data_IF_906205861102
#
_entry.id   IF_906205861102
#
_cell.length_a   1.000
_cell.length_b   1.000
_cell.length_c   1.000
_cell.angle_alpha   90.00
_cell.angle_beta   90.00
_cell.angle_gamma   90.00
#
_symmetry.space_group_name_H-M   'P 1'
#
loop_
_entity.id
_entity.type
_entity.pdbx_description
1 polymer ?
#
# COMPACT_ATOMS: atom_id res chain seq x y z
N UNK A 1 -16.28 15.59 4.53
CA UNK A 1 -14.28 14.85 3.73
C UNK A 1 -13.41 15.91 5.06
N UNK A 2 -12.72 14.86 5.34
CA UNK A 2 -11.05 15.80 6.06
C UNK A 2 -10.65 16.39 4.45
N UNK A 3 -9.77 18.06 5.18
CA UNK A 3 -8.83 17.86 3.96
C UNK A 3 -7.79 17.54 3.56
N UNK A 4 -6.95 17.09 2.55
CA UNK A 4 -5.46 16.83 2.80
C UNK A 4 -4.79 17.03 3.58
N UNK A 5 -4.70 18.07 4.21
CA UNK A 5 -3.66 18.61 5.19
C UNK A 5 -3.91 17.88 6.50
N UNK A 6 -5.63 17.96 6.71
CA UNK A 6 -6.12 17.31 8.01
C UNK A 6 -5.54 15.78 7.99
N UNK A 7 -5.62 15.26 7.17
CA UNK A 7 -5.27 13.02 6.13
C UNK A 7 -3.86 13.10 6.41
N UNK A 8 -2.95 14.45 5.78
CA UNK A 8 -1.96 13.91 6.76
C UNK A 8 -1.01 14.27 7.90
N UNK A 9 -1.81 15.31 8.36
CA UNK A 9 -1.43 15.41 9.99
C UNK A 9 -1.65 14.09 10.88
N UNK A 10 -2.99 13.50 10.55
CA UNK A 10 -3.38 12.52 11.51
C UNK A 10 -2.48 11.50 10.90
N UNK A 11 -1.80 10.98 9.94
CA UNK A 11 -0.98 9.93 9.70
C UNK A 11 0.31 10.30 10.56
N UNK A 12 0.99 11.49 10.31
CA UNK A 12 1.95 11.67 10.95
C UNK A 12 1.59 11.65 12.72
N UNK A 13 0.61 12.06 13.20
CA UNK A 13 0.28 11.73 14.66
C UNK A 13 0.39 10.72 14.78
N UNK A 14 -0.40 9.63 14.11
CA UNK A 14 -0.20 8.18 14.72
C UNK A 14 0.97 7.40 13.85
N UNK A 15 1.72 7.81 13.50
CA UNK A 15 2.82 7.50 12.44
C UNK A 15 2.28 6.19 12.17
N UNK A 16 1.58 6.48 10.48
CA UNK A 16 1.12 6.20 9.74
C UNK A 16 2.46 6.20 8.21
N UNK A 17 2.27 5.04 7.71
CA UNK A 17 3.42 4.71 6.15
C UNK A 17 2.68 4.54 5.29
N UNK A 18 2.59 4.57 3.82
CA UNK A 18 1.92 3.66 2.63
C UNK A 18 3.43 3.03 2.38
N UNK A 19 3.12 1.98 2.48
CA UNK A 19 4.41 1.26 1.38
C UNK A 19 3.46 0.17 0.20
N UNK A 20 4.04 0.76 -0.83
CA UNK A 20 4.22 0.39 -2.17
C UNK A 20 5.53 -0.66 -2.68
N UNK A 21 5.02 -1.98 -2.64
CA UNK A 21 6.09 -2.56 -3.28
C UNK A 21 5.83 -2.96 -4.92
N UNK A 22 6.52 -3.12 -5.55
CA UNK A 22 6.62 -2.64 -7.73
C UNK A 22 7.68 -3.69 -8.05
N UNK A 23 7.05 -4.05 -9.13
CA UNK A 23 8.20 -5.19 -10.01
C UNK A 23 7.49 -4.76 -11.31
N UNK A 24 8.67 -4.07 -12.38
CA UNK A 24 8.39 -4.05 -13.68
C UNK A 24 6.75 -3.07 -13.90
N UNK A 25 6.81 -2.69 -12.67
CA UNK A 25 5.41 -1.32 -13.09
C UNK A 25 5.34 -0.35 -13.73
N UNK A 26 6.45 0.15 -14.29
CA UNK A 26 7.13 1.77 -15.15
C UNK A 26 5.83 2.72 -15.73
N UNK A 27 4.65 1.88 -16.47
CA UNK A 27 3.45 2.05 -16.47
C UNK A 27 2.57 3.29 -15.82
N UNK A 28 2.34 2.65 -14.32
CA UNK A 28 1.24 2.40 -13.40
C UNK A 28 2.18 3.33 -11.82
N UNK A 29 3.43 2.60 -11.96
CA UNK A 29 4.04 3.64 -10.57
C UNK A 29 3.91 4.87 -10.11
N UNK A 30 4.16 5.70 -11.22
CA UNK A 30 4.09 7.05 -10.86
C UNK A 30 2.59 7.89 -10.53
N UNK A 31 1.81 7.64 -11.45
CA UNK A 31 0.37 7.42 -10.73
C UNK A 31 -0.12 7.09 -9.34
N UNK A 32 0.61 5.95 -9.34
CA UNK A 32 0.16 5.39 -7.75
C UNK A 32 0.91 6.71 -6.46
N UNK A 33 2.27 6.66 -6.79
CA UNK A 33 3.15 7.28 -5.65
C UNK A 33 2.47 8.84 -5.93
N UNK A 34 2.49 10.01 -6.90
CA UNK A 34 1.17 10.87 -7.14
C UNK A 34 -0.07 10.77 -6.04
N UNK A 35 -0.59 9.90 -6.23
CA UNK A 35 -2.03 9.85 -5.68
C UNK A 35 -1.45 9.64 -4.47
N UNK A 36 -0.58 9.00 -3.83
CA UNK A 36 -0.49 9.25 -2.49
C UNK A 36 0.30 9.99 -1.54
N UNK A 37 1.02 10.86 -2.32
CA UNK A 37 1.56 12.34 -2.47
C UNK A 37 0.77 13.25 -2.02
N UNK A 38 -0.68 13.52 -2.49
CA UNK A 38 -1.69 13.88 -2.00
C UNK A 38 -2.18 13.62 -0.65
N UNK A 39 -1.93 12.85 -0.06
CA UNK A 39 -2.24 12.60 1.61
C UNK A 39 -1.13 12.62 2.75
N UNK A 40 0.09 12.29 1.65
CA UNK A 40 1.35 11.69 3.35
C UNK A 40 2.73 11.82 2.19
N UNK A 41 3.52 11.81 2.80
CA UNK A 41 5.17 12.10 2.31
C UNK A 41 6.05 10.23 2.56
N UNK A 42 5.10 9.87 3.78
CA UNK A 42 5.67 8.99 4.32
C UNK A 42 5.36 7.40 3.28
N UNK A 43 5.92 7.54 2.64
CA UNK A 43 5.93 6.81 1.47
C UNK A 43 7.37 5.61 1.18
N UNK A 44 7.00 4.30 0.97
CA UNK A 44 8.20 3.64 1.53
C UNK A 44 7.83 2.57 0.12
N UNK A 45 9.21 2.77 -0.73
CA UNK A 45 8.87 2.16 -2.36
C UNK A 45 9.74 0.95 -2.07
N UNK A 46 9.28 0.13 -2.45
CA UNK A 46 10.06 -2.01 -2.41
C UNK A 46 9.97 -1.76 -3.99
N UNK A 47 11.33 -2.13 -4.85
CA UNK A 47 11.60 -2.56 -5.73
C UNK A 47 12.22 -3.40 -5.57
N UNK A 48 11.18 -4.95 -6.17
CA UNK A 48 12.20 -6.02 -5.79
C UNK A 48 12.22 -6.34 -7.06
N UNK A 49 13.55 -5.95 -7.91
CA UNK A 49 14.37 -6.31 -8.79
C UNK A 49 13.68 -6.28 -9.95
N UNK A 50 12.87 -5.07 -10.26
CA UNK A 50 12.44 -4.52 -11.50
C UNK A 50 13.69 -4.33 -12.83
N UNK A 51 13.64 -4.59 -13.78
CA UNK A 51 14.34 -4.45 -15.30
C UNK A 51 14.09 -3.41 -16.32
N UNK A 52 12.92 -2.61 -15.79
CA UNK A 52 12.26 -1.91 -16.59
C UNK A 52 12.85 -0.04 -16.07
N UNK A 53 12.39 0.86 -16.84
CA UNK A 53 12.19 1.98 -16.27
C UNK A 53 11.75 2.51 -14.80
N UNK A 54 11.23 1.75 -14.21
CA UNK A 54 11.00 1.73 -12.66
C UNK A 54 11.92 2.38 -11.73
N UNK A 55 12.92 1.86 -11.62
CA UNK A 55 13.79 2.48 -11.09
C UNK A 55 14.25 3.97 -11.59
N UNK A 56 13.88 4.16 -12.64
CA UNK A 56 14.38 5.58 -12.70
C UNK A 56 13.35 6.58 -12.33
N UNK A 57 12.21 6.11 -12.38
CA UNK A 57 10.44 6.84 -11.91
C UNK A 57 10.55 7.06 -9.85
N UNK A 58 11.66 5.46 -9.45
CA UNK A 58 11.53 6.29 -8.26
C UNK A 58 12.49 7.01 -7.85
N UNK A 59 13.70 6.94 -8.93
CA UNK A 59 14.79 7.72 -8.23
C UNK A 59 14.60 9.77 -8.36
N UNK A 60 13.61 9.61 -9.43
CA UNK A 60 12.65 10.65 -9.55
C UNK A 60 11.89 12.12 -8.12
N UNK A 61 12.27 10.95 -7.40
CA UNK A 61 11.41 11.12 -5.59
C UNK A 61 12.35 11.39 -4.78
N UNK A 62 12.61 12.69 -4.06
CA UNK A 62 13.22 13.25 -3.66
C UNK A 62 12.70 13.01 -1.93
N UNK A 63 11.62 12.84 -1.92
CA UNK A 63 10.55 12.83 -0.48
C UNK A 63 10.15 11.57 -0.11
N UNK A 64 10.56 10.64 -0.73
CA UNK A 64 10.01 9.15 -0.35
C UNK A 64 11.48 8.15 -0.20
N UNK A 65 11.23 7.81 1.08
CA UNK A 65 11.60 6.75 0.87
C UNK A 65 11.84 5.57 -0.09
N UNK A 66 12.95 4.48 -0.32
CA UNK A 66 13.34 3.11 -1.21
C UNK A 66 13.98 2.30 -0.64
N UNK A 67 13.70 1.20 -1.44
CA UNK A 67 14.72 0.04 -1.29
C UNK A 67 14.16 -0.52 -2.49
N UNK A 68 15.74 -0.72 -3.28
CA UNK A 68 15.67 -1.74 -4.27
C UNK A 68 16.44 -3.06 -4.37
N UNK A 69 15.99 -4.14 -4.64
CA UNK A 69 16.99 -5.48 -4.42
C UNK A 69 17.38 -5.82 -6.07
N UNK A 70 18.73 -6.45 -6.09
CA UNK A 70 18.88 -6.53 -7.31
C UNK A 70 18.31 -7.64 -8.12
N UNK A 71 17.64 -8.47 -7.34
CA UNK A 71 16.55 -9.54 -8.01
C UNK A 71 15.73 -9.96 -7.25
N UNK A 72 14.46 -10.35 -8.29
CA UNK A 72 12.77 -10.63 -8.07
C UNK A 72 12.94 -11.58 -6.52
N UNK A 73 12.55 -11.64 -5.53
CA UNK A 73 12.30 -12.14 -4.51
C UNK A 73 10.62 -12.78 -4.32
N UNK A 74 9.79 -12.29 -4.95
CA UNK A 74 8.57 -11.92 -4.40
C UNK A 74 7.92 -10.87 -3.75
N UNK A 75 6.51 -10.63 -3.78
CA UNK A 75 5.65 -9.29 -3.23
C UNK A 75 6.03 -9.48 -1.68
N UNK A 76 5.70 -11.40 -1.26
CA UNK A 76 5.94 -11.16 0.31
C UNK A 76 7.16 -10.57 0.62
N UNK A 77 8.12 -10.90 -0.08
CA UNK A 77 9.81 -10.76 0.59
C UNK A 77 9.59 -8.77 0.30
N UNK A 78 9.08 -8.14 -0.55
CA UNK A 78 9.21 -6.81 -0.86
C UNK A 78 8.19 -6.08 0.13
N UNK A 79 7.07 -6.70 0.73
CA UNK A 79 6.19 -6.07 1.64
C UNK A 79 7.44 -6.35 3.15
N UNK A 80 7.79 -7.72 3.05
CA UNK A 80 8.63 -7.81 4.55
C UNK A 80 9.51 -6.53 4.71
N UNK A 81 10.41 -6.20 3.74
CA UNK A 81 11.99 -5.44 3.48
C UNK A 81 10.91 -4.00 3.60
N UNK A 82 9.65 -3.50 3.38
CA UNK A 82 9.03 -2.04 3.73
C UNK A 82 8.38 -2.16 4.51
N UNK A 83 8.00 -3.39 5.72
CA UNK A 83 7.58 -3.17 7.28
C UNK A 83 8.59 -2.91 7.85
N UNK A 84 9.57 -3.79 7.89
CA UNK A 84 11.11 -3.43 8.75
C UNK A 84 11.73 -2.24 8.46
N UNK A 85 11.44 -1.59 7.28
CA UNK A 85 12.14 -0.08 6.92
C UNK A 85 11.07 1.34 7.75
N UNK A 86 9.77 0.61 7.60
CA UNK A 86 8.61 0.96 7.77
C UNK A 86 8.89 1.58 10.26
N UNK A 87 9.62 0.04 10.35
CA UNK A 87 9.93 0.03 11.95
C UNK A 87 10.86 0.62 12.53
N UNK A 88 11.80 0.80 11.41
CA UNK A 88 13.19 1.23 11.60
C UNK A 88 13.04 2.66 11.74
N UNK A 89 11.91 3.29 10.72
CA UNK A 89 11.46 4.71 10.78
C UNK A 89 10.67 5.25 11.75
N UNK A 90 10.43 4.25 12.76
CA UNK A 90 9.27 4.31 13.93
C UNK A 90 8.08 4.71 13.11
N UNK A 91 7.38 4.19 12.32
CA UNK A 91 5.97 3.93 12.18
C UNK A 91 5.04 2.78 12.58
N UNK A 92 4.10 3.23 13.30
CA UNK A 92 3.30 2.39 14.24
C UNK A 92 2.38 1.75 13.23
N UNK A 93 1.66 1.98 12.30
CA UNK A 93 1.01 1.23 11.11
C UNK A 93 1.46 1.70 9.75
N UNK A 94 1.13 0.48 8.99
CA UNK A 94 1.48 0.45 7.70
C UNK A 94 -0.04 0.32 6.91
N UNK A 95 -0.14 1.05 5.54
CA UNK A 95 -0.75 0.72 4.52
C UNK A 95 -0.52 -0.10 3.39
N UNK A 96 -0.75 -0.76 2.83
CA UNK A 96 0.07 -1.33 1.89
C UNK A 96 -0.68 -0.54 0.59
N UNK A 97 -0.55 -0.10 -0.55
CA UNK A 97 -0.89 -0.02 -1.96
C UNK A 97 0.02 -0.57 -3.07
N UNK A 98 -0.60 -1.53 -4.24
CA UNK A 98 -0.14 -1.93 -5.28
C UNK A 98 0.20 -1.38 -6.55
N UNK A 99 1.22 -1.46 -6.50
CA UNK A 99 1.87 -0.60 -7.98
C UNK A 99 1.22 -0.63 -9.14
N UNK A 100 -0.09 -1.46 -9.32
CA UNK A 100 -0.13 -1.88 -10.94
C UNK A 100 -1.39 -0.44 -11.00
N UNK A 101 -1.61 0.26 -10.13
CA UNK A 101 -2.96 1.28 -9.96
C UNK A 101 -4.49 0.63 -10.02
N UNK A 102 -4.97 -0.31 -9.92
CA UNK A 102 -5.99 -0.95 -9.37
C UNK A 102 -6.45 -0.69 -7.71
N UNK A 103 -5.38 -0.28 -7.39
CA UNK A 103 -6.02 0.38 -5.85
C UNK A 103 -5.70 1.76 -5.70
N UNK A 104 -7.06 2.25 -4.96
CA UNK A 104 -7.07 3.62 -4.87
C UNK A 104 -6.80 3.84 -3.80
N UNK A 105 -5.83 5.28 -3.63
CA UNK A 105 -5.37 6.14 -2.68
C UNK A 105 -6.43 6.81 -2.47
N UNK A 106 -7.43 7.28 -2.61
CA UNK A 106 -8.44 7.84 -1.50
C UNK A 106 -9.31 6.75 -0.89
N UNK A 107 -8.82 5.34 -0.55
CA UNK A 107 -9.46 4.96 0.44
C UNK A 107 -8.72 5.18 1.81
N UNK A 108 -7.67 5.84 1.07
CA UNK A 108 -6.50 6.02 2.59
C UNK A 108 -7.46 6.69 3.79
N UNK A 109 -8.15 7.64 3.35
CA UNK A 109 -8.91 8.42 4.53
C UNK A 109 -9.87 7.40 5.10
N UNK A 110 -10.35 6.19 4.43
CA UNK A 110 -11.25 5.28 5.24
C UNK A 110 -10.52 4.07 6.10
N UNK A 111 -9.25 3.95 5.93
CA UNK A 111 -8.29 3.27 6.70
C UNK A 111 -8.17 3.82 8.04
N UNK A 112 -7.48 5.12 7.66
CA UNK A 112 -7.64 6.29 8.91
C UNK A 112 -8.58 6.40 9.92
N UNK A 113 -9.75 6.90 9.54
CA UNK A 113 -11.05 6.63 10.13
C UNK A 113 -11.22 5.57 11.19
N UNK A 114 -11.26 4.16 10.09
CA UNK A 114 -11.41 3.20 11.14
C UNK A 114 -10.42 2.63 11.71
N UNK A 115 -9.35 3.22 11.53
CA UNK A 115 -7.79 2.95 12.55
C UNK A 115 -8.17 3.53 13.77
N UNK A 116 -9.23 4.81 13.86
CA UNK A 116 -9.52 5.01 14.92
C UNK A 116 -10.41 4.67 15.84
N UNK A 117 -11.35 3.61 15.22
CA UNK A 117 -12.52 2.73 15.81
C UNK A 117 -11.98 1.64 16.79
N UNK A 118 -10.87 1.24 16.27
CA UNK A 118 -10.12 0.13 16.95
C UNK A 118 -9.05 0.24 17.29
N UNK A 119 -8.55 -0.69 18.77
CA UNK A 119 -7.92 -0.69 19.82
C UNK A 119 -6.79 -1.18 18.90
N UNK A 120 -4.96 -0.68 18.93
CA UNK A 120 -3.99 -1.32 18.80
C UNK A 120 -4.03 -2.65 18.62
N UNK A 121 -3.18 -2.91 17.43
CA UNK A 121 -2.92 -4.76 16.99
C UNK A 121 -4.07 -5.15 15.93
N UNK A 122 -5.17 -4.06 15.22
CA UNK A 122 -6.27 -4.30 14.00
C UNK A 122 -5.13 -4.96 12.52
N UNK A 123 -5.50 -5.68 11.95
CA UNK A 123 -5.30 -5.82 10.50
C UNK A 123 -6.79 -5.66 9.95
N UNK A 124 -6.49 -4.53 8.96
CA UNK A 124 -7.89 -3.72 8.48
C UNK A 124 -7.42 -4.24 6.68
N UNK A 125 -8.20 -5.02 6.49
CA UNK A 125 -8.44 -5.38 4.87
C UNK A 125 -9.64 -4.52 4.27
N UNK A 126 -8.71 -4.13 3.35
CA UNK A 126 -10.28 -3.41 2.12
C UNK A 126 -10.57 -4.54 1.57
N UNK A 127 -11.78 -4.61 1.07
CA UNK A 127 -12.49 -5.50 0.20
C UNK A 127 -13.29 -4.51 -0.60
N UNK A 128 -13.07 -4.96 -2.11
CA UNK A 128 -13.24 -4.84 -3.30
C UNK A 128 -15.12 -5.25 -3.51
N UNK A 129 -16.03 -4.68 -3.37
CA UNK A 129 -17.32 -4.73 -3.93
C UNK A 129 -17.15 -5.72 -5.60
N UNK A 130 -17.09 -7.02 -5.18
CA UNK A 130 -17.26 -7.74 -6.56
C UNK A 130 -18.17 -7.91 -7.60
N UNK A 131 -19.50 -7.16 -6.76
CA UNK A 131 -20.75 -7.73 -7.72
C UNK A 131 -20.29 -6.35 -8.48
N UNK A 132 -19.84 -5.37 -8.98
CA UNK A 132 -19.82 -4.41 -9.56
C UNK A 132 -19.38 -4.64 -11.10
N UNK A 133 -19.90 -3.86 -11.89
CA UNK A 133 -19.83 -4.79 -13.74
C UNK A 133 -18.39 -3.81 -14.07
N UNK A 134 -17.30 -4.29 -14.31
CA UNK A 134 -16.13 -4.09 -14.48
C UNK A 134 -14.94 -4.77 -13.99
N UNK A 135 -15.03 -6.06 -13.24
CA UNK A 135 -14.27 -6.61 -12.07
C UNK A 135 -13.86 -8.23 -13.25
N UNK A 136 -12.15 -8.29 -13.60
CA UNK A 136 -12.25 -9.38 -14.19
C UNK A 136 -12.35 -10.55 -13.46
N UNK A 137 -13.31 -11.66 -14.12
CA UNK A 137 -13.52 -12.91 -13.12
C UNK A 137 -12.28 -13.91 -12.99
N UNK A 138 -11.05 -13.67 -13.00
CA UNK A 138 -9.81 -14.12 -12.40
C UNK A 138 -9.93 -13.68 -10.92
N UNK A 139 -9.50 -12.35 -11.05
CA UNK A 139 -9.69 -11.65 -9.36
C UNK A 139 -10.76 -11.72 -8.89
N UNK A 140 -12.44 -12.03 -9.47
CA UNK A 140 -13.46 -12.53 -8.44
C UNK A 140 -12.90 -14.45 -7.95
N UNK A 141 -12.01 -15.01 -8.85
CA UNK A 141 -12.13 -16.28 -8.07
C UNK A 141 -10.89 -15.96 -6.84
N UNK A 142 -9.55 -15.64 -7.34
CA UNK A 142 -8.72 -15.61 -6.50
C UNK A 142 -9.22 -14.91 -5.37
N UNK A 143 -10.12 -13.90 -5.09
CA UNK A 143 -10.82 -13.00 -3.88
C UNK A 143 -11.81 -13.91 -3.11
N UNK A 144 -12.71 -15.03 -3.72
CA UNK A 144 -13.48 -15.92 -2.88
C UNK A 144 -12.60 -17.21 -2.60
N UNK A 145 -11.67 -17.16 -2.57
CA UNK A 145 -10.69 -18.24 -2.82
C UNK A 145 -9.77 -17.73 -1.07
N UNK A 146 -9.29 -16.55 -1.22
CA UNK A 146 -8.75 -15.86 -0.01
C UNK A 146 -9.91 -15.90 1.11
N UNK A 147 -11.29 -15.61 0.89
CA UNK A 147 -12.47 -15.14 1.77
C UNK A 147 -12.54 -16.72 2.65
N UNK A 148 -12.58 -17.77 1.65
CA UNK A 148 -12.68 -19.00 2.07
C UNK A 148 -11.66 -19.81 3.20
N UNK A 149 -10.24 -19.06 3.02
CA UNK A 149 -9.18 -19.67 3.82
C UNK A 149 -9.04 -18.81 5.12
N UNK A 150 -9.45 -17.56 4.94
CA UNK A 150 -8.89 -16.57 5.92
C UNK A 150 -10.39 -16.13 6.45
N UNK A 151 -11.14 -16.77 6.34
CA UNK A 151 -12.75 -15.69 6.29
C UNK A 151 -13.37 -16.51 8.18
N UNK A 152 -12.92 -17.57 8.97
CA UNK A 152 -13.55 -17.76 10.38
C UNK A 152 -12.42 -17.76 11.14
N UNK A 153 -12.34 -16.46 11.95
CA UNK A 153 -12.18 -16.48 13.14
C UNK A 153 -13.00 -17.51 14.17
N UNK A 154 -12.03 -19.13 14.29
CA UNK A 154 -12.68 -19.88 15.25
C UNK A 154 -12.52 -19.12 17.13
N UNK A 155 -13.87 -18.66 17.30
CA UNK A 155 -13.69 -19.02 18.97
C UNK A 155 -12.93 -19.70 19.57
#
# INVERSE_FOLDING_TARGET
>A
MLSNSTISETMNLKKVCVIIPTYNNHKTLKRVIDGVLQYTTNIIVVNDGSTDSTSEIINSYSTIDSISITKNQGKGNALRLGFNKAIENGFHYAITIDSDGQHFHDDIPVFLEELDKNDSNVLLIGSRNMNQEGVPKKSSFGNKFSNFWFGKPKC
#
